data_IF_381587520845
#
_entry.id   IF_381587520845
#
_cell.length_a   1.000
_cell.length_b   1.000
_cell.length_c   1.000
_cell.angle_alpha   90.00
_cell.angle_beta   90.00
_cell.angle_gamma   90.00
#
_symmetry.space_group_name_H-M   'P 1'
#
loop_
_entity.id
_entity.type
_entity.pdbx_description
1 polymer ?
#
# COMPACT_ATOMS: atom_id res chain seq x y z
N UNK A 1 5.47 -2.37 -17.34
CA UNK A 1 3.87 -2.03 -17.30
C UNK A 1 4.02 -0.52 -17.38
N UNK A 2 3.60 0.24 -18.57
CA UNK A 2 3.19 1.75 -18.03
C UNK A 2 2.04 2.00 -16.62
N UNK A 3 2.76 2.97 -16.05
CA UNK A 3 1.70 3.18 -15.13
C UNK A 3 0.01 3.28 -15.28
N UNK A 4 -0.06 4.12 -16.73
CA UNK A 4 -1.50 4.76 -17.25
C UNK A 4 -1.75 3.33 -17.37
N UNK A 5 -1.57 2.54 -18.00
CA UNK A 5 -2.20 1.29 -18.12
C UNK A 5 -3.06 0.80 -16.89
N UNK A 6 -1.83 0.02 -16.38
CA UNK A 6 -1.84 0.04 -14.89
C UNK A 6 -3.46 0.56 -14.03
N UNK A 7 -3.44 1.88 -14.21
CA UNK A 7 -4.47 2.82 -13.75
C UNK A 7 -6.00 2.82 -14.72
N UNK A 8 -5.92 2.57 -15.77
CA UNK A 8 -6.55 2.17 -16.58
C UNK A 8 -7.57 0.72 -16.45
N UNK A 9 -6.53 -0.28 -16.10
CA UNK A 9 -7.16 -1.25 -15.96
C UNK A 9 -8.05 -1.24 -14.59
N UNK A 10 -7.42 -1.05 -13.64
CA UNK A 10 -7.90 -0.76 -11.94
C UNK A 10 -9.53 -0.18 -12.63
N UNK A 11 -9.16 0.85 -12.95
CA UNK A 11 -10.84 1.87 -13.44
C UNK A 11 -11.62 0.96 -14.39
N UNK A 12 -11.28 0.22 -15.28
CA UNK A 12 -12.11 -0.65 -16.00
C UNK A 12 -12.22 -1.72 -14.84
N UNK A 13 -11.91 -2.40 -14.82
CA UNK A 13 -12.25 -3.48 -13.89
C UNK A 13 -13.01 -3.44 -12.85
N UNK A 14 -12.78 -2.27 -11.66
CA UNK A 14 -13.60 -2.19 -10.89
C UNK A 14 -14.42 -1.12 -11.19
N UNK A 15 -14.59 -0.81 -12.30
CA UNK A 15 -15.61 -0.07 -13.04
C UNK A 15 -16.16 1.39 -11.57
N UNK A 16 -15.06 2.42 -11.54
CA UNK A 16 -14.54 3.29 -10.90
C UNK A 16 -15.29 4.57 -11.36
N UNK A 17 -15.79 4.49 -12.86
CA UNK A 17 -16.18 5.12 -13.34
C UNK A 17 -17.99 5.60 -13.19
N UNK A 18 -18.40 4.74 -12.41
CA UNK A 18 -19.89 4.80 -11.75
C UNK A 18 -19.55 4.97 -10.29
N UNK A 19 -18.50 5.54 -9.58
CA UNK A 19 -18.52 6.42 -8.19
C UNK A 19 -18.82 7.53 -9.19
N UNK A 20 -18.62 8.27 -10.06
CA UNK A 20 -19.01 9.67 -10.44
C UNK A 20 -20.70 9.79 -10.54
N UNK A 21 -21.16 10.85 -10.39
CA UNK A 21 -22.55 10.94 -10.35
C UNK A 21 -22.80 10.82 -12.65
N UNK A 22 -23.41 10.69 -13.28
CA UNK A 22 -23.91 10.03 -14.52
C UNK A 22 -23.29 10.95 -15.46
N UNK A 23 -23.95 11.99 -14.89
CA UNK A 23 -23.79 13.62 -15.94
C UNK A 23 -21.93 14.26 -15.80
N UNK A 24 -21.32 13.88 -14.89
CA UNK A 24 -19.75 13.60 -14.90
C UNK A 24 -18.70 12.95 -15.37
N UNK A 25 -19.60 11.67 -15.87
CA UNK A 25 -19.16 10.73 -16.30
C UNK A 25 -18.12 10.98 -17.84
N UNK A 26 -16.91 11.19 -17.98
CA UNK A 26 -16.10 11.29 -19.19
C UNK A 26 -17.16 10.33 -20.13
N UNK A 27 -17.48 11.06 -21.49
CA UNK A 27 -17.62 9.98 -22.99
C UNK A 27 -17.10 9.28 -23.39
N UNK A 28 -15.61 9.50 -23.02
CA UNK A 28 -14.28 9.37 -23.89
C UNK A 28 -14.19 7.36 -23.31
N UNK A 29 -14.48 7.71 -21.72
CA UNK A 29 -14.22 6.51 -20.92
C UNK A 29 -15.29 5.02 -21.20
N UNK A 30 -16.06 5.49 -21.58
CA UNK A 30 -17.18 4.69 -22.29
C UNK A 30 -16.75 4.02 -23.33
N UNK A 31 -15.82 4.88 -24.37
CA UNK A 31 -15.60 4.35 -25.45
C UNK A 31 -14.04 3.68 -25.64
N UNK A 32 -13.79 4.05 -24.52
CA UNK A 32 -12.26 3.60 -24.04
C UNK A 32 -12.58 1.54 -23.96
N UNK A 33 -13.22 1.89 -22.92
CA UNK A 33 -14.27 0.32 -22.36
C UNK A 33 -14.66 -0.73 -23.16
N UNK A 34 -15.26 -0.08 -24.69
CA UNK A 34 -15.33 -0.72 -25.74
C UNK A 34 -14.32 -1.30 -26.71
N UNK A 35 -13.63 -0.34 -27.14
CA UNK A 35 -12.70 -0.31 -27.39
C UNK A 35 -11.69 -1.83 -27.06
N UNK A 36 -11.33 -1.41 -25.71
CA UNK A 36 -10.41 -2.44 -24.86
C UNK A 36 -11.30 -3.19 -23.57
N UNK A 37 -11.89 -3.91 -23.89
CA UNK A 37 -12.92 -4.94 -23.05
C UNK A 37 -11.79 -5.49 -21.49
N UNK A 38 -11.84 -5.40 -20.61
CA UNK A 38 -11.24 -5.58 -19.62
C UNK A 38 -13.02 -6.31 -18.72
N UNK A 39 -11.97 -7.76 -18.13
CA UNK A 39 -12.60 -8.44 -17.07
C UNK A 39 -13.39 -7.41 -15.98
N UNK A 40 -14.66 -7.15 -16.34
CA UNK A 40 -14.96 -6.13 -15.18
C UNK A 40 -15.80 -6.91 -13.98
N UNK A 41 -15.65 -6.73 -12.71
CA UNK A 41 -16.07 -6.83 -11.10
C UNK A 41 -17.58 -6.71 -11.37
N UNK A 42 -17.98 -7.60 -11.09
CA UNK A 42 -19.97 -7.33 -11.19
C UNK A 42 -20.59 -6.28 -10.20
N UNK A 43 -21.66 -4.98 -11.23
CA UNK A 43 -21.82 -4.09 -10.32
C UNK A 43 -22.53 -4.05 -9.02
N UNK A 44 -23.12 -5.36 -9.08
CA UNK A 44 -23.50 -5.50 -8.29
C UNK A 44 -22.64 -5.73 -6.49
N UNK A 45 -21.45 -5.79 -6.63
CA UNK A 45 -20.16 -5.31 -5.88
C UNK A 45 -21.00 -3.85 -5.45
N UNK A 46 -20.40 -3.31 -3.53
CA UNK A 46 -20.79 -2.09 -3.24
C UNK A 46 -19.30 -1.31 -3.99
N UNK A 47 -19.69 -0.25 -4.45
CA UNK A 47 -18.85 1.26 -4.44
C UNK A 47 -17.73 0.90 -3.86
N UNK A 48 -17.91 1.17 -2.51
CA UNK A 48 -16.65 1.15 -1.28
C UNK A 48 -15.81 0.30 -1.87
N UNK A 49 -16.00 -0.99 -1.79
CA UNK A 49 -15.23 -2.20 -2.12
C UNK A 49 -14.58 -2.32 -3.04
N UNK A 50 -15.44 -1.97 -4.23
CA UNK A 50 -14.97 -1.76 -5.80
C UNK A 50 -13.44 -1.20 -5.35
N UNK A 51 -13.80 0.26 -4.49
CA UNK A 51 -12.61 1.13 -4.80
C UNK A 51 -11.86 0.71 -3.91
N UNK A 52 -11.48 -0.38 -2.64
CA UNK A 52 -10.36 -1.13 -2.01
C UNK A 52 -10.05 -2.03 -2.68
N UNK A 53 -10.84 -2.45 -3.45
CA UNK A 53 -9.89 -3.90 -4.62
C UNK A 53 -9.21 -3.00 -5.25
N UNK A 54 -9.81 -1.81 -5.88
CA UNK A 54 -8.92 -1.41 -6.98
C UNK A 54 -7.39 -0.49 -6.43
N UNK A 55 -7.37 0.11 -5.17
CA UNK A 55 -6.32 0.34 -4.09
C UNK A 55 -5.15 -0.64 -4.28
N UNK A 56 -6.00 -1.71 -3.80
CA UNK A 56 -5.15 -3.15 -3.49
C UNK A 56 -4.49 -3.30 -4.64
N UNK A 57 -4.91 -3.53 -5.84
CA UNK A 57 -4.45 -4.18 -6.87
C UNK A 57 -3.21 -2.86 -7.81
N UNK A 58 -3.58 -1.90 -7.26
CA UNK A 58 -2.47 -0.94 -7.37
C UNK A 58 -1.70 -0.57 -6.62
N UNK A 59 -1.08 -0.90 -5.12
CA UNK A 59 -0.10 -1.15 -4.96
C UNK A 59 -0.04 -0.33 -3.62
N UNK A 60 0.74 -0.58 -3.32
CA UNK A 60 0.94 -0.22 -1.31
C UNK A 60 1.19 1.59 -1.26
N UNK A 61 1.49 1.96 -2.35
CA UNK A 61 0.99 3.49 -2.27
C UNK A 61 0.09 3.80 -2.89
N UNK A 62 -0.72 3.40 -3.22
CA UNK A 62 -2.33 3.53 -3.07
C UNK A 62 -3.48 2.51 -2.20
N UNK A 63 -2.71 1.54 -1.59
CA UNK A 63 -3.36 1.51 -0.26
C UNK A 63 -3.24 2.37 0.76
N UNK A 64 -1.99 2.88 1.01
CA UNK A 64 -1.83 3.72 1.92
C UNK A 64 -2.43 5.09 1.84
N UNK A 65 -2.51 5.54 0.54
CA UNK A 65 -3.64 6.36 0.39
C UNK A 65 -4.67 6.42 0.68
N UNK A 66 -5.45 5.24 0.34
CA UNK A 66 -6.83 5.11 0.27
C UNK A 66 -7.04 5.11 2.52
N UNK A 67 -5.63 4.72 3.30
CA UNK A 67 -6.27 4.64 4.52
C UNK A 67 -6.11 6.23 5.26
N UNK A 68 -4.92 6.84 4.48
CA UNK A 68 -5.50 8.44 4.73
C UNK A 68 -6.85 9.08 4.49
N UNK A 69 -7.32 8.43 3.53
CA UNK A 69 -8.60 9.02 3.10
C UNK A 69 -9.84 8.59 3.78
N UNK A 70 -9.52 7.35 4.58
CA UNK A 70 -10.51 6.62 5.25
C UNK A 70 -10.85 7.58 6.82
N UNK A 71 -9.43 8.32 7.24
CA UNK A 71 -9.36 8.68 8.25
C UNK A 71 -10.07 10.20 8.25
N UNK A 72 -10.63 10.63 6.86
CA UNK A 72 -11.06 12.27 6.60
C UNK A 72 -12.79 11.61 6.03
N UNK A 73 -13.33 11.37 7.32
CA UNK A 73 -14.71 10.73 6.91
C UNK A 73 -15.75 11.94 6.33
N UNK A 74 -14.93 13.49 6.72
CA UNK A 74 -15.40 14.95 6.24
C UNK A 74 -16.07 14.78 4.97
N UNK A 75 -14.86 14.32 3.57
CA UNK A 75 -14.40 14.34 2.51
C UNK A 75 -15.71 13.20 2.08
N UNK A 76 -15.85 11.68 2.34
CA UNK A 76 -16.15 10.88 1.82
C UNK A 76 -17.86 10.39 2.03
N UNK A 77 -18.42 10.10 1.29
CA UNK A 77 -19.59 9.36 1.47
C UNK A 77 -19.13 8.16 2.56
N UNK A 78 -19.78 7.72 3.40
CA UNK A 78 -20.19 7.07 4.93
C UNK A 78 -19.30 5.37 3.93
N UNK A 79 -20.04 4.58 3.53
CA UNK A 79 -19.84 3.65 2.48
C UNK A 79 -18.70 3.40 2.44
N UNK A 80 -17.88 4.64 1.42
CA UNK A 80 -16.54 4.35 0.99
C UNK A 80 -15.65 4.73 2.02
N UNK A 81 -15.99 5.58 2.97
CA UNK A 81 -14.99 5.71 4.53
C UNK A 81 -14.73 4.48 5.03
N UNK A 82 -15.80 3.71 5.33
CA UNK A 82 -15.99 2.65 5.94
C UNK A 82 -15.13 1.31 5.40
N UNK A 83 -15.48 1.16 3.76
CA UNK A 83 -14.87 0.10 2.99
C UNK A 83 -13.25 0.26 3.07
N UNK A 84 -12.95 1.69 2.73
CA UNK A 84 -11.29 2.15 3.15
C UNK A 84 -10.64 1.39 3.96
N UNK A 85 -11.36 2.14 5.29
CA UNK A 85 -11.27 1.30 6.90
C UNK A 85 -10.41 0.20 6.84
N UNK A 86 -11.41 -0.81 6.18
CA UNK A 86 -10.64 -2.35 5.97
C UNK A 86 -9.21 -2.09 4.95
N UNK A 87 -8.74 -1.19 4.55
CA UNK A 87 -7.56 -1.67 4.13
C UNK A 87 -5.93 -1.64 5.07
N UNK A 88 -6.11 -3.38 5.07
CA UNK A 88 -5.10 -3.73 5.61
C UNK A 88 -3.79 -2.98 5.50
N UNK A 89 -2.89 -2.62 6.15
CA UNK A 89 -1.39 -2.45 5.53
C UNK A 89 -0.73 -3.86 6.62
N UNK A 90 -1.35 -4.78 6.89
CA UNK A 90 -0.81 -5.73 7.63
C UNK A 90 -0.05 -7.15 6.08
N UNK A 91 1.69 -6.83 6.01
CA UNK A 91 2.20 -7.96 5.25
C UNK A 91 2.71 -8.60 5.99
N UNK A 92 2.78 -10.15 5.61
CA UNK A 92 3.85 -10.60 6.26
C UNK A 92 4.76 -10.45 5.81
N UNK A 93 5.85 -10.25 7.87
CA UNK A 93 7.24 -9.74 7.49
C UNK A 93 7.77 -10.44 6.52
N UNK A 94 8.69 -9.92 5.80
CA UNK A 94 9.96 -10.33 5.15
C UNK A 94 11.16 -11.17 5.91
N UNK A 95 11.52 -12.10 6.00
CA UNK A 95 12.90 -12.95 6.92
C UNK A 95 13.66 -12.19 7.53
N UNK A 96 13.89 -11.95 8.76
CA UNK A 96 14.71 -11.39 9.75
C UNK A 96 16.56 -11.37 9.06
N UNK A 97 16.75 -12.52 8.77
CA UNK A 97 18.27 -12.38 7.74
C UNK A 97 18.50 -11.00 6.75
N UNK A 98 17.21 -10.96 6.38
CA UNK A 98 17.45 -10.20 5.36
C UNK A 98 16.90 -8.26 5.65
N UNK A 99 16.62 -8.28 7.34
CA UNK A 99 16.26 -7.21 7.92
C UNK A 99 17.58 -6.69 8.55
N UNK A 100 18.34 -8.14 9.11
CA UNK A 100 19.99 -7.79 9.77
C UNK A 100 20.91 -7.20 8.71
N UNK A 101 20.65 -7.84 7.76
CA UNK A 101 21.43 -7.22 6.50
C UNK A 101 21.10 -5.69 5.75
N UNK A 102 20.35 -5.76 5.78
CA UNK A 102 20.09 -4.30 5.63
C UNK A 102 20.68 -3.28 6.60
N UNK A 103 19.91 -4.15 8.08
CA UNK A 103 20.53 -2.58 8.85
C UNK A 103 22.35 -2.74 8.61
N UNK A 104 22.85 -3.57 8.58
CA UNK A 104 24.19 -3.61 8.14
C UNK A 104 24.84 -2.78 7.88
N UNK A 105 24.21 -3.20 6.50
CA UNK A 105 24.86 -2.46 5.30
C UNK A 105 24.07 -0.92 5.33
N UNK A 106 23.44 -0.43 6.31
CA UNK A 106 23.01 0.91 5.89
C UNK A 106 23.74 1.50 6.80
N UNK A 107 24.63 1.14 8.21
CA UNK A 107 25.11 1.60 9.65
C UNK A 107 27.06 1.06 9.05
N UNK A 108 27.01 0.41 7.97
CA UNK A 108 28.16 0.20 7.93
C UNK A 108 28.60 -0.53 8.59
N UNK A 109 28.04 -1.65 10.13
CA UNK A 109 29.09 -2.23 11.18
C UNK A 109 27.92 -3.27 11.48
N UNK A 110 28.47 -4.47 11.77
CA UNK A 110 27.62 -5.24 12.24
C UNK A 110 26.90 -4.89 13.47
N UNK A 111 25.66 -5.64 13.42
CA UNK A 111 24.48 -5.50 14.08
C UNK A 111 24.93 -5.32 15.75
N UNK A 112 25.78 -6.42 16.35
CA UNK A 112 26.51 -6.31 17.74
C UNK A 112 27.28 -5.24 17.80
N UNK A 113 27.56 -4.89 17.08
CA UNK A 113 28.56 -3.03 17.38
C UNK A 113 27.31 -1.60 17.42
N UNK A 114 26.31 -2.12 16.94
CA UNK A 114 24.97 -0.94 16.95
C UNK A 114 24.22 -1.41 17.96
N UNK A 115 23.70 -2.29 18.50
CA UNK A 115 22.28 -2.57 19.09
C UNK A 115 23.06 -3.82 20.54
N UNK A 116 22.91 -3.29 21.60
CA UNK A 116 23.42 -4.14 22.93
C UNK A 116 22.15 -5.80 22.86
N UNK A 117 21.34 -5.33 22.26
CA UNK A 117 19.77 -6.39 22.08
C UNK A 117 19.39 -6.04 20.71
N UNK A 118 18.68 -7.28 19.47
CA UNK A 118 18.02 -7.09 18.89
C UNK A 118 16.85 -8.07 18.67
N UNK A 119 15.53 -7.68 18.62
CA UNK A 119 14.82 -8.67 18.15
C UNK A 119 14.58 -8.87 16.89
N UNK A 120 14.94 -9.54 16.40
CA UNK A 120 14.53 -10.57 15.04
C UNK A 120 13.09 -10.89 14.88
N UNK A 121 12.08 -10.83 15.33
CA UNK A 121 10.85 -11.10 15.61
C UNK A 121 10.43 -9.71 15.34
N UNK A 122 9.67 -9.16 14.38
CA UNK A 122 9.25 -7.28 14.30
C UNK A 122 7.96 -7.64 14.70
N UNK A 123 7.92 -6.25 15.62
CA UNK A 123 6.87 -5.74 16.63
C UNK A 123 5.72 -5.08 14.88
N UNK A 124 5.73 -4.84 14.32
CA UNK A 124 5.27 -4.68 13.51
C UNK A 124 5.67 -5.04 11.73
N UNK A 125 4.57 -5.26 11.14
CA UNK A 125 5.16 -5.63 9.30
C UNK A 125 4.15 -4.93 8.78
N UNK A 126 4.40 -3.89 7.49
CA UNK A 126 3.68 -3.21 6.71
C UNK A 126 4.09 -3.12 5.41
N UNK A 127 3.34 -2.85 4.54
CA UNK A 127 3.59 -2.73 2.80
C UNK A 127 4.76 -1.84 2.66
N UNK A 128 5.51 -0.80 3.36
CA UNK A 128 6.75 -0.39 3.16
C UNK A 128 7.69 -0.83 4.00
N UNK A 129 7.50 -1.23 5.06
CA UNK A 129 8.83 -1.62 5.96
C UNK A 129 8.15 -2.42 7.06
N UNK A 130 9.13 -2.57 7.90
CA UNK A 130 8.69 -3.62 9.30
C UNK A 130 9.50 -3.24 10.41
N UNK A 131 9.15 -3.40 11.69
CA UNK A 131 9.63 -2.12 12.42
C UNK A 131 10.23 -3.82 13.77
N UNK A 132 11.18 -3.44 14.04
CA UNK A 132 11.85 -4.23 15.56
C UNK A 132 12.33 -3.48 16.32
N UNK A 133 12.31 -4.19 17.70
CA UNK A 133 12.33 -3.61 19.09
C UNK A 133 14.47 -4.07 19.29
N UNK A 134 14.68 -3.01 19.21
CA UNK A 134 16.16 -2.90 20.00
C UNK A 134 16.68 -2.30 20.78
N UNK A 135 17.87 -2.04 21.84
CA UNK A 135 18.22 -1.98 22.91
C UNK A 135 19.63 -1.41 22.51
N UNK A 136 19.74 0.00 22.89
CA UNK A 136 21.09 0.59 22.80
C UNK A 136 22.60 0.12 23.83
N UNK A 137 23.70 0.19 23.41
CA UNK A 137 24.57 0.21 24.60
C UNK A 137 24.39 1.03 25.49
N UNK A 138 23.80 1.66 25.40
CA UNK A 138 23.63 2.70 26.84
C UNK A 138 22.71 2.43 27.44
N UNK A 139 21.34 1.12 27.34
CA UNK A 139 20.32 0.83 27.60
C UNK A 139 19.54 1.59 27.24
N UNK A 140 19.43 2.60 26.13
CA UNK A 140 17.62 2.99 25.96
C UNK A 140 16.99 2.27 24.99
N UNK A 141 15.97 1.59 25.02
CA UNK A 141 15.43 1.03 24.02
C UNK A 141 14.92 1.61 22.66
N UNK A 142 14.85 1.18 21.72
CA UNK A 142 14.77 1.81 20.62
C UNK A 142 13.58 1.15 19.59
N UNK A 143 13.05 1.08 18.59
CA UNK A 143 12.59 1.06 17.51
C UNK A 143 13.25 1.37 15.89
N UNK A 144 13.49 0.25 15.60
CA UNK A 144 14.15 -0.10 13.68
C UNK A 144 13.53 -0.76 12.89
N UNK A 145 13.33 0.63 12.15
CA UNK A 145 12.44 0.56 10.86
C UNK A 145 13.06 -0.04 10.04
N UNK A 146 12.73 -0.64 9.42
CA UNK A 146 13.45 -1.69 8.04
C UNK A 146 12.93 -1.18 6.97
N UNK A 147 12.96 -0.71 5.94
CA UNK A 147 12.22 -0.57 4.11
C UNK A 147 12.14 -2.15 4.08
N UNK A 148 11.07 -2.47 3.35
CA UNK A 148 10.94 -3.45 2.43
C UNK A 148 12.13 -3.79 1.24
N UNK A 149 12.52 -5.00 0.83
CA UNK A 149 13.38 -5.20 -0.01
C UNK A 149 12.35 -4.98 -1.59
N UNK A 150 13.58 -3.94 -2.26
CA UNK A 150 12.63 -3.56 -3.57
C UNK A 150 11.64 -2.35 -3.54
N UNK A 151 11.32 -1.84 -2.27
CA UNK A 151 10.40 -0.60 -1.96
C UNK A 151 11.12 0.48 -2.42
N UNK A 152 12.13 0.65 -2.43
CA UNK A 152 12.67 2.14 -3.63
C UNK A 152 12.71 2.32 -4.91
N UNK A 153 12.66 0.74 -5.39
CA UNK A 153 12.35 1.14 -7.17
C UNK A 153 10.93 1.14 -7.23
N UNK A 154 9.89 0.68 -5.81
CA UNK A 154 8.30 0.74 -6.45
C UNK A 154 8.17 2.36 -6.32
N UNK A 155 8.55 2.40 -5.07
CA UNK A 155 8.31 4.38 -5.28
C UNK A 155 8.91 5.24 -5.91
N UNK A 156 10.19 5.18 -6.94
CA UNK A 156 10.61 5.72 -7.93
C UNK A 156 9.62 5.52 -9.40
N UNK A 157 9.12 4.35 -9.25
CA UNK A 157 8.08 3.66 -10.33
C UNK A 157 6.79 4.85 -9.84
N UNK A 158 6.27 4.97 -8.72
CA UNK A 158 5.17 5.40 -8.56
C UNK A 158 5.29 6.86 -8.19
N UNK A 159 6.46 7.58 -8.31
CA UNK A 159 6.60 8.97 -9.04
C UNK A 159 6.76 9.47 -10.07
#
# INVERSE_FOLDING_TARGET
>A
MSRVIALYRAVARYRLDQLLPAHQRPRFFSLLLRVFPVLSVPITTPRGERLRRALEDLGPVFVKFGQLLSTRRDLLPHDIADELALLQDQVAPFPAKEAIQRIESALGKPLSECFAEFDANPLAAASVAQVHGARLPDGSDVVVKVLRPGIEKTIDQDL
#
